data_IF_220565838358
#
_entry.id   IF_220565838358
#
_cell.length_a   1.000
_cell.length_b   1.000
_cell.length_c   1.000
_cell.angle_alpha   90.00
_cell.angle_beta   90.00
_cell.angle_gamma   90.00
#
_symmetry.space_group_name_H-M   'P 1'
#
loop_
_entity.id
_entity.type
_entity.pdbx_description
1 polymer ?
#
# COMPACT_ATOMS: atom_id res chain seq x y z
N UNK A 1 -2.49 -13.38 10.59
CA UNK A 1 -3.68 -12.76 10.87
C UNK A 1 -4.22 -12.57 9.28
N UNK A 2 -5.65 -13.04 9.31
CA UNK A 2 -6.41 -13.13 7.74
C UNK A 2 -6.39 -11.69 6.71
N UNK A 3 -5.87 -10.25 7.68
CA UNK A 3 -6.00 -9.25 7.11
C UNK A 3 -5.36 -8.77 5.41
N UNK A 4 -4.36 -9.57 5.72
CA UNK A 4 -3.55 -9.44 4.60
C UNK A 4 -4.17 -10.26 3.48
N UNK A 5 -4.57 -11.06 3.58
CA UNK A 5 -5.45 -12.21 2.14
C UNK A 5 -6.56 -11.31 1.67
N UNK A 6 -7.09 -10.91 3.21
CA UNK A 6 -8.44 -9.61 2.52
C UNK A 6 -8.15 -8.58 1.96
N UNK A 7 -7.09 -7.99 2.47
CA UNK A 7 -6.52 -7.00 1.56
C UNK A 7 -6.29 -7.18 0.03
N UNK A 8 -5.74 -8.33 -0.40
CA UNK A 8 -5.49 -8.60 -1.54
C UNK A 8 -5.89 -9.11 -2.56
N UNK A 9 -7.12 -10.02 -2.01
CA UNK A 9 -8.47 -9.74 -3.00
C UNK A 9 -9.29 -8.72 -2.89
N UNK A 10 -9.30 -7.99 -2.17
CA UNK A 10 -10.11 -6.75 -2.29
C UNK A 10 -9.48 -5.91 -3.14
N UNK A 11 -8.44 -5.66 -3.38
CA UNK A 11 -7.18 -5.01 -4.53
C UNK A 11 -7.41 -5.81 -5.75
N UNK A 12 -7.49 -6.94 -5.77
CA UNK A 12 -7.80 -7.46 -6.95
C UNK A 12 -9.27 -7.87 -7.72
N UNK A 13 -9.86 -7.57 -6.59
CA UNK A 13 -11.78 -7.83 -7.38
C UNK A 13 -11.95 -6.02 -7.74
N UNK A 14 -11.33 -4.86 -6.52
CA UNK A 14 -11.52 -3.24 -7.29
C UNK A 14 -10.63 -3.01 -8.26
N UNK A 15 -9.30 -3.32 -8.50
CA UNK A 15 -8.85 -3.30 -9.12
C UNK A 15 -9.14 -4.12 -10.70
N UNK A 16 -9.07 -5.13 -10.74
CA UNK A 16 -9.19 -6.57 -11.75
C UNK A 16 -7.92 -6.31 -12.65
N UNK A 17 -7.41 -6.32 -11.28
CA UNK A 17 -5.86 -6.90 -11.71
C UNK A 17 -5.18 -7.54 -10.60
N UNK A 18 -4.40 -8.91 -10.93
CA UNK A 18 -3.75 -9.80 -10.14
C UNK A 18 -2.93 -8.90 -9.49
N UNK A 19 -2.97 -9.62 -8.02
CA UNK A 19 -0.99 -8.56 -7.22
C UNK A 19 -0.15 -9.48 -7.51
N UNK A 20 1.08 -9.11 -8.03
CA UNK A 20 2.25 -9.86 -8.01
C UNK A 20 3.04 -9.58 -6.91
N UNK A 21 3.47 -8.39 -6.22
CA UNK A 21 4.12 -7.84 -4.69
C UNK A 21 3.56 -7.25 -4.25
N UNK A 22 3.72 -7.49 -3.08
CA UNK A 22 3.06 -6.91 -1.46
C UNK A 22 4.35 -6.30 -0.92
N UNK A 23 3.84 -4.98 -0.18
CA UNK A 23 5.21 -4.38 0.76
C UNK A 23 4.38 -4.67 2.03
N UNK A 24 4.84 -4.89 2.99
CA UNK A 24 3.86 -4.77 4.25
C UNK A 24 4.22 -4.64 5.58
N UNK A 25 4.32 -4.50 6.56
CA UNK A 25 5.01 -4.66 8.24
C UNK A 25 5.27 -6.19 7.96
N UNK A 26 6.24 -6.23 9.06
CA UNK A 26 6.62 -7.37 10.10
C UNK A 26 5.89 -7.83 10.65
N UNK A 27 4.46 -7.21 11.18
CA UNK A 27 3.74 -7.87 11.81
C UNK A 27 2.92 -9.14 10.74
N UNK A 28 2.75 -8.68 9.74
CA UNK A 28 2.26 -9.20 8.53
C UNK A 28 3.18 -10.88 8.29
N UNK A 29 4.23 -11.08 8.55
CA UNK A 29 5.27 -11.78 8.27
C UNK A 29 5.51 -13.49 9.12
N UNK A 30 3.85 -13.86 9.17
CA UNK A 30 3.43 -14.95 10.03
C UNK A 30 3.76 -16.08 8.85
N UNK A 31 3.88 -17.74 9.05
CA UNK A 31 3.88 -18.82 8.58
C UNK A 31 2.87 -18.75 6.98
N UNK A 32 1.63 -18.79 8.00
CA UNK A 32 0.07 -19.08 7.10
C UNK A 32 0.31 -17.86 5.86
N UNK A 33 0.63 -16.82 5.97
CA UNK A 33 0.74 -15.41 5.10
C UNK A 33 2.02 -15.88 3.93
N UNK A 34 2.81 -16.10 4.41
CA UNK A 34 4.35 -16.58 3.62
C UNK A 34 3.69 -17.91 2.75
N UNK A 35 3.16 -18.72 3.14
CA UNK A 35 2.57 -19.95 2.58
C UNK A 35 1.76 -19.30 1.46
N UNK A 36 0.56 -18.29 2.12
CA UNK A 36 -0.50 -18.25 1.23
C UNK A 36 0.47 -17.15 -0.02
N UNK A 37 0.98 -16.32 0.34
CA UNK A 37 2.17 -15.62 -0.98
C UNK A 37 2.99 -16.16 -1.65
N UNK A 38 3.85 -16.96 -1.13
CA UNK A 38 4.45 -18.31 -2.37
C UNK A 38 3.24 -19.08 -3.23
N UNK A 39 2.37 -19.81 -2.42
CA UNK A 39 1.17 -20.59 -3.31
C UNK A 39 0.57 -19.52 -4.63
N UNK A 40 0.14 -18.46 -4.37
CA UNK A 40 0.08 -17.56 -5.14
C UNK A 40 1.00 -16.70 -6.39
N UNK A 41 2.54 -17.06 -5.75
CA UNK A 41 3.43 -16.36 -6.56
C UNK A 41 3.38 -14.75 -6.32
N UNK A 42 3.11 -14.42 -5.28
CA UNK A 42 3.45 -13.22 -4.98
C UNK A 42 4.45 -12.79 -3.99
N UNK A 43 5.70 -11.93 -4.42
CA UNK A 43 6.76 -11.54 -4.54
C UNK A 43 6.43 -10.49 -2.50
N UNK A 44 7.16 -10.68 -1.65
CA UNK A 44 6.93 -9.99 -0.37
C UNK A 44 7.96 -9.41 -0.08
N UNK A 45 7.69 -8.01 0.42
CA UNK A 45 8.79 -7.36 1.41
C UNK A 45 9.47 -8.27 2.83
N UNK A 46 8.68 -9.44 3.15
CA UNK A 46 9.48 -10.12 4.23
C UNK A 46 10.18 -10.29 4.26
N UNK A 47 11.48 -10.67 5.46
CA UNK A 47 12.37 -11.25 5.33
C UNK A 47 12.62 -13.05 5.64
N UNK A 48 13.21 -13.35 4.91
CA UNK A 48 13.17 -14.78 5.00
C UNK A 48 13.04 -15.45 6.16
N UNK A 49 13.10 -16.75 6.79
CA UNK A 49 13.82 -16.93 7.92
C UNK A 49 14.28 -18.66 7.15
N UNK A 50 15.20 -18.60 8.11
CA UNK A 50 16.37 -19.77 8.14
C UNK A 50 17.12 -19.49 7.11
N UNK A 51 17.68 -20.64 6.16
CA UNK A 51 19.12 -20.70 5.58
C UNK A 51 18.67 -20.17 4.48
N UNK A 52 19.97 -19.22 4.34
CA UNK A 52 19.77 -18.27 2.78
C UNK A 52 19.85 -19.17 1.61
N UNK A 53 18.75 -18.76 0.04
CA UNK A 53 18.49 -19.70 -0.71
C UNK A 53 20.12 -19.07 -1.82
N UNK A 54 20.45 -19.84 -2.73
CA UNK A 54 20.93 -19.54 -4.19
C UNK A 54 21.05 -18.15 -4.56
N UNK A 55 19.68 -17.45 -4.77
CA UNK A 55 19.15 -16.29 -4.83
C UNK A 55 18.92 -15.30 -4.29
N UNK A 56 19.65 -15.32 -2.95
CA UNK A 56 19.49 -14.11 -2.03
C UNK A 56 19.52 -12.64 -2.03
N UNK A 57 20.96 -13.05 -3.08
CA UNK A 57 21.24 -11.26 -3.83
C UNK A 57 20.04 -10.79 -4.38
N UNK A 58 19.46 -11.63 -5.52
CA UNK A 58 18.23 -10.46 -6.01
C UNK A 58 17.06 -9.91 -5.27
N UNK A 59 16.48 -11.24 -4.23
CA UNK A 59 15.94 -11.48 -3.41
C UNK A 59 16.10 -10.33 -2.23
N UNK A 60 17.24 -9.63 -2.21
CA UNK A 60 17.72 -9.06 -0.82
C UNK A 60 17.34 -7.28 -1.57
N UNK A 61 17.87 -7.05 -3.30
CA UNK A 61 17.03 -6.20 -3.51
C UNK A 61 15.69 -6.04 -4.16
N UNK A 62 14.60 -7.11 -4.21
CA UNK A 62 13.38 -7.21 -4.27
C UNK A 62 13.01 -6.54 -3.34
N UNK A 63 13.19 -6.78 -2.04
CA UNK A 63 12.59 -6.54 -0.85
C UNK A 63 13.18 -4.89 -0.34
N UNK A 64 13.97 -5.00 -0.96
CA UNK A 64 14.92 -3.47 -0.55
C UNK A 64 13.71 -2.36 -1.79
N UNK A 65 14.09 -2.71 -2.99
CA UNK A 65 12.80 -1.69 -3.53
C UNK A 65 11.17 -1.80 -3.22
N UNK A 66 10.87 -2.72 -2.72
CA UNK A 66 9.23 -3.12 -2.19
C UNK A 66 9.42 -2.29 -0.59
N UNK A 67 10.30 -2.31 0.41
CA UNK A 67 10.72 -1.70 1.33
C UNK A 67 10.97 0.24 1.14
N UNK A 68 11.39 0.42 0.02
CA UNK A 68 11.57 1.97 -0.65
C UNK A 68 9.97 2.42 -0.98
N UNK A 69 9.48 1.54 -1.68
CA UNK A 69 8.12 2.01 -2.49
C UNK A 69 7.14 2.22 -1.25
N UNK A 70 7.00 1.43 0.04
CA UNK A 70 6.51 1.34 1.10
C UNK A 70 6.32 3.24 1.93
N UNK A 71 7.66 2.83 2.13
CA UNK A 71 8.33 3.89 2.81
C UNK A 71 7.20 5.52 2.09
N UNK A 72 8.05 5.45 0.63
CA UNK A 72 8.21 6.46 -0.06
C UNK A 72 6.80 7.07 0.18
N UNK A 73 6.17 6.20 -1.07
CA UNK A 73 4.67 6.49 -1.85
C UNK A 73 3.23 6.34 -0.83
N UNK A 74 3.41 5.20 -0.01
CA UNK A 74 2.10 4.12 0.63
C UNK A 74 2.59 5.33 1.50
N UNK A 75 3.46 5.14 2.48
CA UNK A 75 3.46 5.60 3.98
C UNK A 75 3.84 7.24 4.07
N UNK A 76 4.55 8.26 3.02
CA UNK A 76 4.32 9.44 2.17
C UNK A 76 3.22 9.90 1.94
N UNK A 77 1.97 9.27 1.30
CA UNK A 77 1.01 9.64 0.96
C UNK A 77 -0.12 9.42 2.27
N UNK A 78 0.06 8.89 3.29
CA UNK A 78 -0.27 9.15 4.23
C UNK A 78 -0.06 10.23 5.16
N UNK A 79 1.47 10.25 5.38
CA UNK A 79 1.94 11.43 5.47
C UNK A 79 1.40 12.93 5.23
N UNK A 80 1.33 12.99 3.94
CA UNK A 80 0.47 14.08 3.35
C UNK A 80 -0.72 14.52 4.17
N UNK A 81 -1.68 13.13 4.25
CA UNK A 81 -2.94 13.15 4.19
C UNK A 81 -3.22 13.64 5.76
N UNK A 82 -2.47 13.34 6.80
CA UNK A 82 -2.25 13.29 7.87
C UNK A 82 -1.87 14.89 8.47
N UNK A 83 -1.33 15.31 7.96
CA UNK A 83 -0.17 17.07 8.00
C UNK A 83 -1.07 17.84 7.15
N UNK A 84 -0.92 18.00 5.76
CA UNK A 84 -1.67 19.01 5.31
C UNK A 84 -3.46 18.66 4.82
N UNK A 85 -3.74 17.71 5.13
CA UNK A 85 -5.29 17.37 5.18
C UNK A 85 -6.05 17.15 6.47
N UNK A 86 -5.79 17.60 7.63
CA UNK A 86 -5.95 17.54 8.73
C UNK A 86 -6.44 16.33 9.18
N UNK A 87 -5.92 14.93 8.82
CA UNK A 87 -6.32 13.64 9.41
C UNK A 87 -5.43 13.49 10.90
N UNK A 88 -4.65 14.60 10.87
CA UNK A 88 -3.98 14.05 12.13
C UNK A 88 -4.30 14.71 13.48
N UNK A 89 -5.85 15.70 12.97
CA UNK A 89 -6.42 16.29 14.00
C UNK A 89 -7.80 15.63 13.99
N UNK A 90 -8.31 15.61 15.75
CA UNK A 90 -9.54 15.50 15.96
C UNK A 90 -10.62 15.71 15.95
N UNK A 91 -11.24 15.64 14.41
CA UNK A 91 -12.42 16.84 14.32
C UNK A 91 -13.61 16.17 14.23
N UNK A 92 -14.07 14.86 14.43
CA UNK A 92 -15.23 14.31 14.91
C UNK A 92 -15.22 13.30 16.02
N UNK A 93 -16.57 12.99 16.52
CA UNK A 93 -16.32 12.55 17.82
C UNK A 93 -16.98 11.23 18.04
N UNK A 94 -18.26 10.64 16.62
CA UNK A 94 -18.87 9.77 16.79
C UNK A 94 -18.56 8.73 15.57
N UNK A 95 -18.52 7.55 15.30
CA UNK A 95 -17.41 6.60 14.18
C UNK A 95 -18.51 7.06 13.25
N UNK A 96 -19.79 7.05 12.39
CA UNK A 96 -20.15 7.88 11.12
C UNK A 96 -19.60 8.96 10.73
N UNK A 97 -19.41 9.68 12.22
CA UNK A 97 -18.32 11.53 11.67
C UNK A 97 -17.18 10.98 11.25
N UNK A 98 -16.25 10.14 12.14
CA UNK A 98 -14.83 9.72 12.11
C UNK A 98 -14.38 9.11 10.67
N UNK A 99 -15.65 8.15 10.36
CA UNK A 99 -15.47 7.61 8.89
C UNK A 99 -15.86 8.57 7.42
N UNK A 100 -16.49 9.47 7.51
CA UNK A 100 -16.80 10.35 6.91
C UNK A 100 -15.49 11.60 6.76
N UNK A 101 -15.26 11.91 8.48
CA UNK A 101 -13.85 13.01 8.07
C UNK A 101 -13.06 12.20 7.54
N UNK A 102 -12.57 10.94 7.58
CA UNK A 102 -11.25 10.19 6.81
C UNK A 102 -11.47 10.21 5.63
N UNK A 103 -12.76 9.90 5.25
CA UNK A 103 -13.06 9.63 3.80
C UNK A 103 -13.15 10.89 3.21
N UNK A 104 -13.39 12.08 3.36
CA UNK A 104 -13.24 13.06 2.79
C UNK A 104 -11.75 13.91 2.79
N UNK A 105 -10.61 13.73 3.98
CA UNK A 105 -9.63 13.67 3.76
C UNK A 105 -9.13 13.45 2.82
N UNK A 106 -9.25 11.89 2.65
CA UNK A 106 -8.28 11.09 1.68
C UNK A 106 -8.83 11.42 0.17
N UNK A 107 -9.90 11.64 0.00
CA UNK A 107 -10.67 12.13 -1.80
C UNK A 107 -10.01 13.13 -1.85
N UNK A 108 -10.12 14.19 -0.46
CA UNK A 108 -9.89 16.12 -1.53
C UNK A 108 -8.27 15.39 -1.88
N UNK A 109 -7.17 15.47 -0.69
CA UNK A 109 -5.77 14.77 -1.27
C UNK A 109 -5.69 14.30 -2.65
N UNK A 110 -6.49 13.41 -2.93
CA UNK A 110 -6.51 12.12 -4.18
C UNK A 110 -6.79 13.28 -5.32
N UNK A 111 -8.00 14.21 -5.31
CA UNK A 111 -8.67 14.45 -6.11
C UNK A 111 -7.15 15.91 -6.79
N UNK A 112 -6.76 16.39 -5.42
CA UNK A 112 -5.82 17.28 -6.16
C UNK A 112 -5.14 16.83 -6.71
N UNK A 113 -4.18 15.60 -6.45
CA UNK A 113 -3.08 14.58 -7.53
C UNK A 113 -3.93 14.55 -8.72
N UNK A 114 -4.85 14.11 -8.93
CA UNK A 114 -5.41 13.88 -10.28
C UNK A 114 -5.55 15.43 -11.31
N UNK A 115 -5.86 16.43 -10.22
CA UNK A 115 -5.83 18.14 -11.58
C UNK A 115 -4.62 17.66 -12.33
N UNK A 116 -3.31 17.95 -11.38
CA UNK A 116 -1.72 17.73 -12.26
C UNK A 116 -2.04 16.39 -13.27
N UNK A 117 -2.08 15.45 -13.08
CA UNK A 117 -2.49 14.32 -13.86
C UNK A 117 -3.82 14.65 -15.23
N UNK A 118 -4.42 15.49 -14.96
CA UNK A 118 -5.25 15.63 -16.18
C UNK A 118 -4.71 16.45 -16.97
N UNK A 119 -4.47 17.87 -16.43
CA UNK A 119 -3.27 19.14 -16.78
C UNK A 119 -2.45 18.01 -17.72
N UNK A 120 -1.74 17.62 -17.34
CA UNK A 120 -0.54 16.96 -18.19
C UNK A 120 -0.75 15.58 -19.06
N UNK A 121 -2.01 15.10 -19.27
CA UNK A 121 -2.47 14.26 -19.94
C UNK A 121 -3.13 15.17 -21.04
N UNK A 122 -4.09 16.47 -20.92
CA UNK A 122 -4.41 17.43 -22.32
C UNK A 122 -2.80 18.08 -23.14
N UNK A 123 -1.48 18.27 -22.30
CA UNK A 123 -0.59 18.78 -22.72
C UNK A 123 -0.01 17.74 -23.68
N UNK A 124 0.04 16.79 -23.29
CA UNK A 124 0.41 15.45 -24.26
C UNK A 124 -0.57 14.91 -25.43
N UNK A 125 -1.35 15.72 -25.37
CA UNK A 125 -2.62 15.37 -26.00
C UNK A 125 -2.87 16.15 -27.53
N UNK A 126 -2.35 17.27 -26.63
CA UNK A 126 -1.83 18.37 -27.92
C UNK A 126 -1.26 18.77 -28.41
#
# INVERSE_FOLDING_TARGET
GIRLKDCIRMQQKLMNVRVRCVAADSIYANNANRKFCTKYGISTSFVRKGRAARDESLRKVLRSELSKERATRLEGSFGTQKQHYSLSRIKARNRKTEILWIFFGIHTANAILMIDKIRNRADKAA
#
